data_IF_061635058378
#
_entry.id   IF_061635058378
#
_cell.length_a   1.000
_cell.length_b   1.000
_cell.length_c   1.000
_cell.angle_alpha   90.00
_cell.angle_beta   90.00
_cell.angle_gamma   90.00
#
_symmetry.space_group_name_H-M   'P 1'
#
loop_
_entity.id
_entity.type
_entity.pdbx_description
1 polymer ?
#
# COMPACT_ATOMS: atom_id res chain seq x y z
N UNK A 1 65.95 -19.02 -6.75
CA UNK A 1 65.17 -19.61 -5.45
C UNK A 1 64.78 -17.53 -5.50
N UNK A 2 64.85 -16.16 -5.76
CA UNK A 2 64.54 -14.57 -5.77
C UNK A 2 62.80 -15.13 -6.45
N UNK A 3 62.70 -15.49 -7.85
CA UNK A 3 61.15 -15.41 -8.07
C UNK A 3 59.94 -16.19 -7.64
N UNK A 4 60.46 -17.32 -6.85
CA UNK A 4 59.71 -18.08 -6.10
C UNK A 4 59.22 -17.26 -4.94
N UNK A 5 59.92 -16.84 -4.22
CA UNK A 5 59.39 -15.94 -3.73
C UNK A 5 59.19 -14.60 -3.49
N UNK A 6 58.72 -13.85 -4.91
CA UNK A 6 58.12 -12.75 -5.19
C UNK A 6 56.59 -13.21 -5.90
N UNK A 7 56.65 -14.24 -6.50
CA UNK A 7 55.23 -15.20 -6.88
C UNK A 7 54.56 -15.23 -5.62
N UNK A 8 54.60 -15.69 -4.55
CA UNK A 8 54.32 -16.25 -3.23
C UNK A 8 53.86 -15.18 -2.37
N UNK A 9 54.62 -13.77 -2.40
CA UNK A 9 54.22 -12.64 -1.61
C UNK A 9 53.17 -12.09 -2.72
N UNK A 10 53.20 -12.45 -4.07
CA UNK A 10 51.62 -12.18 -4.76
C UNK A 10 50.36 -12.89 -4.36
N UNK A 11 50.74 -14.01 -4.63
CA UNK A 11 49.85 -14.77 -4.42
C UNK A 11 49.31 -14.83 -2.79
N UNK A 12 49.63 -14.25 -1.85
CA UNK A 12 49.65 -14.73 -0.10
C UNK A 12 47.99 -13.88 -0.37
N UNK A 13 48.21 -12.23 -0.46
CA UNK A 13 46.99 -11.82 -0.48
C UNK A 13 45.43 -12.41 -1.14
N UNK A 14 45.79 -12.83 -2.18
CA UNK A 14 44.35 -13.40 -2.91
C UNK A 14 44.27 -14.30 -2.17
N UNK A 15 45.06 -15.58 -1.85
CA UNK A 15 45.00 -16.55 -1.50
C UNK A 15 44.37 -16.26 0.55
N UNK A 16 44.73 -15.38 0.75
CA UNK A 16 44.13 -14.99 2.33
C UNK A 16 42.55 -13.93 2.23
N UNK A 17 42.59 -13.90 1.35
CA UNK A 17 41.14 -12.97 0.95
C UNK A 17 40.04 -14.05 0.28
N UNK A 18 40.70 -15.10 -0.73
CA UNK A 18 39.45 -16.47 -0.60
C UNK A 18 39.72 -17.48 0.26
N UNK A 19 40.31 -17.28 1.34
CA UNK A 19 40.44 -18.60 2.25
C UNK A 19 39.37 -17.96 3.35
N UNK A 20 39.29 -16.49 3.25
CA UNK A 20 38.70 -15.47 4.49
C UNK A 20 37.24 -15.18 3.95
N UNK A 21 36.96 -15.24 2.55
CA UNK A 21 35.88 -15.33 1.71
C UNK A 21 35.13 -16.77 2.14
N UNK A 22 35.79 -17.82 2.12
CA UNK A 22 35.35 -19.15 2.05
C UNK A 22 34.63 -19.70 3.56
N UNK A 23 35.46 -19.24 4.50
CA UNK A 23 35.08 -19.01 6.07
C UNK A 23 34.20 -18.01 6.35
N UNK A 24 34.17 -16.83 5.90
CA UNK A 24 32.93 -15.93 6.51
C UNK A 24 31.75 -16.41 5.48
N UNK A 25 31.71 -17.02 4.22
CA UNK A 25 30.47 -17.37 3.34
C UNK A 25 29.15 -17.09 4.36
N UNK A 26 29.71 -18.35 5.29
CA UNK A 26 28.35 -19.03 5.74
C UNK A 26 27.89 -18.00 7.12
N UNK A 27 28.51 -17.20 7.70
CA UNK A 27 28.21 -16.44 8.72
C UNK A 27 27.71 -15.15 8.02
N UNK A 28 28.29 -14.66 6.71
CA UNK A 28 27.70 -13.39 6.03
C UNK A 28 26.03 -13.40 5.90
N UNK A 29 25.79 -15.03 5.20
CA UNK A 29 24.15 -15.16 4.94
C UNK A 29 23.75 -15.23 6.20
N UNK A 30 23.99 -15.30 7.43
CA UNK A 30 23.32 -15.51 8.78
C UNK A 30 22.73 -14.21 9.12
N UNK A 31 23.98 -13.01 8.84
CA UNK A 31 23.91 -11.21 9.55
C UNK A 31 22.77 -10.92 8.55
N UNK A 32 23.57 -11.00 7.13
CA UNK A 32 22.02 -10.09 6.07
C UNK A 32 20.78 -10.76 6.33
N UNK A 33 20.58 -12.13 6.65
CA UNK A 33 19.08 -12.52 6.69
C UNK A 33 18.44 -11.64 8.26
N UNK A 34 19.79 -11.97 9.38
CA UNK A 34 18.89 -11.22 10.25
C UNK A 34 18.55 -9.75 10.12
N UNK A 35 19.02 -9.29 9.57
CA UNK A 35 19.23 -7.69 8.98
C UNK A 35 18.11 -7.41 7.98
N UNK A 36 17.67 -8.10 7.17
CA UNK A 36 16.70 -8.74 6.50
C UNK A 36 15.13 -8.56 6.79
N UNK A 37 15.30 -9.68 7.96
CA UNK A 37 14.07 -10.23 9.13
C UNK A 37 14.03 -8.86 9.98
N UNK A 38 14.79 -8.06 10.12
CA UNK A 38 14.65 -6.80 10.98
C UNK A 38 13.80 -5.78 10.61
N UNK A 39 14.62 -5.40 9.12
CA UNK A 39 14.05 -4.30 8.74
C UNK A 39 12.54 -4.50 8.01
N UNK A 40 12.49 -6.22 7.39
CA UNK A 40 11.05 -6.21 7.54
C UNK A 40 9.99 -6.07 8.43
N UNK A 41 10.37 -6.72 9.51
CA UNK A 41 9.69 -6.87 10.81
C UNK A 41 9.05 -5.61 11.29
N UNK A 42 10.31 -3.98 10.84
CA UNK A 42 9.92 -3.39 11.43
C UNK A 42 8.92 -2.32 10.41
N UNK A 43 9.19 -2.65 9.01
CA UNK A 43 8.43 -2.13 7.72
C UNK A 43 6.88 -2.52 8.13
N UNK A 44 6.69 -3.74 8.64
CA UNK A 44 5.59 -4.19 8.54
C UNK A 44 4.81 -3.82 10.04
N UNK A 45 5.44 -3.60 10.92
CA UNK A 45 5.31 -2.76 12.43
C UNK A 45 4.71 -1.03 11.59
N UNK A 46 5.05 -0.49 11.07
CA UNK A 46 5.07 0.76 10.65
C UNK A 46 3.99 0.64 9.80
N UNK A 47 3.47 -0.22 8.70
CA UNK A 47 2.22 -0.30 7.92
C UNK A 47 1.23 -0.44 8.75
N UNK A 48 1.27 -1.44 9.97
CA UNK A 48 0.15 -1.76 10.65
C UNK A 48 -0.21 -0.54 11.36
N UNK A 49 0.80 0.01 12.05
CA UNK A 49 0.63 1.36 12.97
C UNK A 49 -0.41 2.14 11.83
N UNK A 50 0.35 2.66 10.64
CA UNK A 50 -0.42 3.50 10.12
C UNK A 50 -1.74 2.63 9.46
N UNK A 51 -2.29 1.94 8.91
CA UNK A 51 -3.45 1.03 8.98
C UNK A 51 -4.12 1.70 10.13
N UNK A 52 -3.61 0.89 11.24
CA UNK A 52 -4.40 1.70 12.99
C UNK A 52 -4.70 3.13 13.07
N UNK A 53 -3.68 3.77 12.46
CA UNK A 53 -3.84 5.61 12.62
C UNK A 53 -5.04 5.63 11.76
N UNK A 54 -5.00 5.21 10.48
CA UNK A 54 -6.06 5.73 10.01
C UNK A 54 -7.47 5.16 9.92
N UNK A 55 -7.69 4.18 10.60
CA UNK A 55 -8.82 3.51 11.75
C UNK A 55 -8.86 3.99 13.02
N UNK A 56 -8.33 4.68 13.95
CA UNK A 56 -8.30 5.07 14.80
C UNK A 56 -9.12 6.60 14.68
N UNK A 57 -8.43 7.30 13.69
CA UNK A 57 -9.53 8.62 12.99
C UNK A 57 -10.84 8.38 12.80
N UNK A 58 -11.56 7.56 12.90
CA UNK A 58 -12.90 7.33 12.58
C UNK A 58 -14.00 7.17 13.31
N UNK A 59 -14.93 8.46 13.73
CA UNK A 59 -15.49 8.18 13.96
C UNK A 59 -17.02 6.70 13.92
N UNK A 60 -17.25 6.22 14.66
CA UNK A 60 -17.93 5.16 14.69
C UNK A 60 -19.18 4.90 13.46
N UNK A 61 -19.36 5.93 12.22
CA UNK A 61 -20.32 5.60 11.06
C UNK A 61 -20.82 4.99 11.19
N UNK A 62 -22.13 4.32 11.55
CA UNK A 62 -22.10 3.18 11.44
C UNK A 62 -22.97 2.97 9.47
N UNK A 63 -22.40 3.28 8.50
CA UNK A 63 -21.96 3.28 7.52
C UNK A 63 -22.69 1.59 7.30
N UNK A 64 -24.21 0.96 7.19
CA UNK A 64 -24.55 -0.24 6.47
C UNK A 64 -23.97 -0.76 6.34
N UNK A 65 -23.64 -1.86 6.30
CA UNK A 65 -23.00 -3.09 5.27
C UNK A 65 -23.61 -2.81 4.13
N UNK A 66 -23.70 -2.56 3.25
CA UNK A 66 -24.66 -3.26 2.17
C UNK A 66 -24.65 -4.80 1.25
N UNK A 67 -25.26 -5.85 1.23
CA UNK A 67 -25.01 -6.91 0.52
C UNK A 67 -23.62 -6.82 -0.64
N UNK A 68 -23.81 -5.80 -1.12
CA UNK A 68 -22.73 -5.55 -2.79
C UNK A 68 -21.22 -5.71 -1.58
N UNK A 69 -20.72 -4.76 -0.59
CA UNK A 69 -19.92 -4.46 -0.29
C UNK A 69 -19.35 -5.96 0.50
N UNK A 70 -20.10 -6.47 1.05
CA UNK A 70 -19.94 -8.07 1.81
C UNK A 70 -19.85 -8.63 0.61
N UNK A 71 -19.93 -8.69 -0.45
CA UNK A 71 -19.20 -9.93 -1.55
C UNK A 71 -18.51 -9.46 -2.21
N UNK A 72 -17.91 -8.32 -2.59
CA UNK A 72 -16.68 -7.61 -2.66
C UNK A 72 -15.63 -7.78 -1.95
N UNK A 73 -15.94 -7.27 -0.49
CA UNK A 73 -14.77 -7.77 0.63
C UNK A 73 -14.89 -8.98 0.49
N UNK A 74 -15.17 -9.75 0.13
CA UNK A 74 -15.11 -11.48 0.31
C UNK A 74 -14.10 -11.89 -1.02
N UNK A 75 -14.09 -11.31 -1.96
CA UNK A 75 -13.53 -11.51 -3.26
C UNK A 75 -12.05 -10.93 -2.98
N UNK A 76 -11.72 -9.72 -2.73
CA UNK A 76 -11.10 -9.07 -2.23
C UNK A 76 -9.99 -9.94 -1.47
N UNK A 77 -10.37 -10.48 -0.30
CA UNK A 77 -9.54 -11.21 0.61
C UNK A 77 -9.31 -12.26 -0.18
N UNK A 78 -10.04 -12.94 -0.77
CA UNK A 78 -9.44 -14.24 -1.96
C UNK A 78 -8.08 -14.20 -2.57
N UNK A 79 -8.19 -12.89 -3.27
CA UNK A 79 -7.08 -11.92 -3.91
C UNK A 79 -5.76 -11.66 -2.70
N UNK A 80 -6.76 -11.52 -2.23
CA UNK A 80 -5.26 -10.56 -1.02
C UNK A 80 -4.24 -12.25 -0.58
N UNK A 81 -5.07 -13.38 -0.38
CA UNK A 81 -4.21 -14.41 0.10
C UNK A 81 -3.40 -14.94 -1.04
N UNK A 82 -3.78 -14.78 -2.64
CA UNK A 82 -2.54 -15.08 -4.00
C UNK A 82 -1.68 -14.16 -3.92
N UNK A 83 -1.90 -12.65 -3.42
CA UNK A 83 -1.48 -11.31 -4.10
C UNK A 83 -2.07 -10.49 -3.27
N UNK A 84 -0.84 -10.60 -2.25
CA UNK A 84 -1.76 -9.16 -1.39
C UNK A 84 -1.43 -7.37 -1.69
N UNK A 85 -0.37 -7.50 -2.96
CA UNK A 85 -0.13 -6.20 -3.25
C UNK A 85 -1.25 -6.17 -4.86
N UNK A 86 -1.56 -6.88 -5.38
CA UNK A 86 -2.77 -6.83 -6.48
C UNK A 86 -3.93 -6.51 -5.43
N UNK A 87 -4.29 -6.98 -4.69
CA UNK A 87 -5.48 -6.66 -3.98
C UNK A 87 -5.46 -5.32 -3.58
N UNK A 88 -4.09 -4.79 -3.23
CA UNK A 88 -4.40 -3.43 -2.98
C UNK A 88 -4.37 -2.91 -3.53
N UNK A 89 -3.99 -3.03 -4.73
CA UNK A 89 -3.67 -1.96 -5.99
C UNK A 89 -5.40 -2.15 -6.22
N UNK A 90 -5.83 -3.21 -6.56
CA UNK A 90 -7.20 -3.45 -6.59
C UNK A 90 -8.40 -3.03 -6.37
N UNK A 91 -8.24 -2.52 -4.87
CA UNK A 91 -8.79 -1.94 -3.44
C UNK A 91 -8.78 -0.52 -3.88
N UNK A 92 -7.84 0.14 -4.23
CA UNK A 92 -7.63 1.09 -4.46
C UNK A 92 -8.16 1.38 -5.94
N UNK A 93 -8.20 0.74 -6.85
CA UNK A 93 -9.25 1.10 -7.91
C UNK A 93 -10.57 1.55 -7.75
N UNK A 94 -11.36 0.43 -6.79
CA UNK A 94 -12.54 0.83 -6.60
C UNK A 94 -12.65 2.23 -5.92
N UNK A 95 -11.93 3.19 -4.97
CA UNK A 95 -11.91 4.02 -4.76
C UNK A 95 -11.84 5.41 -5.66
N UNK A 96 -11.06 4.87 -6.52
CA UNK A 96 -10.72 5.95 -8.05
C UNK A 96 -11.87 5.60 -9.09
N UNK A 97 -12.59 4.71 -9.08
CA UNK A 97 -13.84 4.37 -10.06
C UNK A 97 -14.94 4.75 -9.09
N UNK A 98 -15.05 5.19 -7.65
CA UNK A 98 -16.05 5.58 -7.09
C UNK A 98 -15.96 7.19 -7.10
N UNK A 99 -14.96 8.08 -6.73
CA UNK A 99 -14.33 9.06 -7.24
C UNK A 99 -14.74 9.95 -8.43
N UNK A 100 -14.82 8.91 -9.41
CA UNK A 100 -15.18 9.11 -11.12
C UNK A 100 -16.87 9.53 -10.76
N UNK A 101 -17.25 8.48 -10.61
CA UNK A 101 -18.68 7.81 -10.38
C UNK A 101 -19.11 8.99 -9.98
N UNK A 102 -18.95 9.93 -8.78
CA UNK A 102 -19.25 10.99 -8.45
C UNK A 102 -19.32 12.23 -8.92
N UNK A 103 -18.23 12.14 -9.90
CA UNK A 103 -18.22 13.33 -10.95
C UNK A 103 -16.55 14.09 -11.00
N UNK A 104 -15.82 13.32 -10.22
CA UNK A 104 -14.49 13.76 -10.81
C UNK A 104 -13.69 13.41 -12.04
N UNK A 105 -14.12 14.52 -12.79
CA UNK A 105 -13.51 14.94 -14.25
C UNK A 105 -12.43 14.68 -14.45
N UNK A 106 -11.74 13.69 -14.95
CA UNK A 106 -10.60 12.98 -15.47
C UNK A 106 -10.29 13.64 -16.99
N UNK A 107 -9.77 15.15 -17.34
CA UNK A 107 -9.72 15.81 -18.55
C UNK A 107 -9.57 14.83 -19.33
N UNK A 108 -10.58 15.48 -20.23
CA UNK A 108 -9.87 14.64 -21.91
C UNK A 108 -8.66 13.76 -22.21
N UNK A 109 -7.71 14.61 -21.70
CA UNK A 109 -6.53 14.56 -22.41
C UNK A 109 -5.21 14.04 -20.57
N UNK A 110 -5.41 14.36 -19.34
CA UNK A 110 -4.95 13.88 -18.42
C UNK A 110 -4.74 12.53 -17.89
N UNK A 111 -2.75 12.86 -17.89
CA UNK A 111 -2.19 11.30 -17.32
C UNK A 111 -1.96 11.49 -15.53
N UNK A 112 -2.98 10.52 -15.38
CA UNK A 112 -2.90 9.93 -13.60
C UNK A 112 -3.80 10.60 -12.82
N UNK A 113 -4.52 9.93 -11.63
CA UNK A 113 -5.12 10.80 -10.60
C UNK A 113 -4.01 11.38 -9.60
N UNK A 114 -3.97 12.63 -10.31
CA UNK A 114 -3.15 13.49 -9.57
C UNK A 114 -3.76 13.95 -8.34
N UNK A 115 -1.82 14.05 -7.00
CA UNK A 115 -2.90 14.16 -5.71
C UNK A 115 -3.27 14.83 -5.32
N UNK A 116 -3.76 16.18 -5.90
CA UNK A 116 -3.56 17.67 -5.59
C UNK A 116 -5.21 17.69 -5.85
N UNK A 117 -5.53 16.93 -7.41
CA UNK A 117 -6.78 17.25 -8.04
C UNK A 117 -7.97 16.33 -7.21
N UNK A 118 -7.16 15.09 -6.48
CA UNK A 118 -8.37 14.08 -5.97
C UNK A 118 -8.34 15.23 -4.43
N UNK A 119 -7.57 15.73 -3.48
CA UNK A 119 -7.85 16.42 -2.41
C UNK A 119 -8.21 17.47 -2.72
N UNK A 120 -8.54 17.84 -3.81
CA UNK A 120 -9.28 19.32 -4.17
C UNK A 120 -10.95 18.92 -4.46
N UNK A 121 -11.45 17.56 -5.11
CA UNK A 121 -12.01 16.93 -5.73
C UNK A 121 -13.24 16.68 -4.26
N UNK A 122 -12.22 15.91 -3.19
CA UNK A 122 -13.12 15.52 -2.16
C UNK A 122 -13.47 16.68 -1.22
N UNK A 123 -12.90 18.00 -0.94
CA UNK A 123 -13.07 19.07 -0.55
C UNK A 123 -14.10 19.63 -0.77
N UNK A 124 -14.78 19.04 -2.08
CA UNK A 124 -16.42 19.46 -2.55
C UNK A 124 -17.49 18.95 -2.70
N UNK A 125 -17.45 17.53 -1.72
CA UNK A 125 -18.02 16.96 -1.36
C UNK A 125 -18.85 17.38 0.26
N UNK A 126 -19.82 17.81 0.07
CA UNK A 126 -20.64 18.58 1.44
C UNK A 126 -20.35 17.71 2.50
N UNK A 127 -20.49 16.00 2.26
CA UNK A 127 -20.44 15.05 3.91
C UNK A 127 -19.49 14.99 4.05
N UNK A 128 -18.05 15.37 3.75
CA UNK A 128 -16.97 15.19 3.70
C UNK A 128 -16.05 15.55 4.63
N UNK A 129 -15.82 15.30 5.74
CA UNK A 129 -14.86 16.45 6.66
C UNK A 129 -13.30 16.06 6.77
N UNK A 130 -12.83 16.41 7.18
CA UNK A 130 -10.78 16.62 7.22
C UNK A 130 -10.44 15.39 7.64
N UNK A 131 -11.26 14.49 8.22
CA UNK A 131 -11.27 13.03 8.70
C UNK A 131 -11.10 12.05 7.30
N UNK A 132 -12.09 12.12 6.53
CA UNK A 132 -12.49 11.25 5.97
C UNK A 132 -11.49 11.64 4.48
N UNK A 133 -11.23 13.14 4.17
CA UNK A 133 -10.11 13.61 3.00
C UNK A 133 -8.93 12.76 3.47
N UNK A 134 -8.42 12.97 4.89
CA UNK A 134 -6.98 12.74 5.22
C UNK A 134 -6.98 10.82 4.82
N UNK A 135 -8.19 9.95 5.53
CA UNK A 135 -8.19 8.94 4.86
C UNK A 135 -7.88 8.43 3.50
N UNK A 136 -8.75 8.91 2.92
CA UNK A 136 -8.16 8.82 1.08
C UNK A 136 -7.36 9.01 0.53
N UNK A 137 -6.32 10.44 1.01
CA UNK A 137 -4.86 10.73 1.15
C UNK A 137 -4.08 9.79 1.84
N UNK A 138 -3.88 9.21 2.71
CA UNK A 138 -3.31 8.08 3.17
C UNK A 138 -3.40 6.91 2.72
N UNK A 139 -4.25 6.29 2.56
CA UNK A 139 -4.56 5.16 1.61
C UNK A 139 -4.01 5.14 0.35
N UNK A 140 -3.85 6.42 -0.43
CA UNK A 140 -3.16 6.36 -1.52
C UNK A 140 -1.50 6.62 -0.94
N UNK A 141 -1.25 7.19 -0.19
CA UNK A 141 0.10 7.04 0.57
C UNK A 141 0.63 5.61 0.42
N UNK A 142 0.12 4.87 1.29
CA UNK A 142 -0.36 2.87 1.53
C UNK A 142 0.40 2.62 0.09
N UNK A 143 -0.98 2.54 -0.89
CA UNK A 143 -0.59 1.93 -2.25
C UNK A 143 0.64 2.50 -2.87
N UNK A 144 1.12 3.73 -2.96
CA UNK A 144 2.37 4.50 -3.41
C UNK A 144 3.09 3.78 -3.39
N UNK A 145 3.48 3.44 -1.64
CA UNK A 145 4.01 2.92 -1.08
C UNK A 145 4.65 0.91 -1.70
N UNK A 146 3.20 0.40 -1.47
CA UNK A 146 3.21 -1.07 -2.03
C UNK A 146 3.71 -1.27 -3.42
N UNK A 147 3.35 -0.02 -4.12
CA UNK A 147 3.59 -0.12 -5.75
C UNK A 147 4.95 0.20 -5.81
N UNK A 148 5.89 0.53 -5.30
CA UNK A 148 7.40 1.01 -5.22
C UNK A 148 8.24 0.62 -4.64
N UNK A 149 7.55 -0.37 -3.68
CA UNK A 149 8.78 -0.50 -2.73
C UNK A 149 9.18 -2.11 -3.66
N UNK A 150 9.84 -2.06 -4.19
CA UNK A 150 10.41 -2.98 -5.11
C UNK A 150 10.60 -4.66 -4.37
N UNK A 151 10.72 -4.18 -3.08
CA UNK A 151 11.43 -5.55 -2.00
C UNK A 151 10.43 -5.65 -0.81
N UNK A 152 9.33 -5.25 -0.99
CA UNK A 152 7.94 -6.10 0.30
C UNK A 152 7.88 -7.42 0.05
N UNK A 153 8.12 -8.07 0.88
CA UNK A 153 7.73 -9.97 0.76
C UNK A 153 6.54 -9.28 1.34
N UNK A 154 5.69 -10.46 -0.05
CA UNK A 154 4.26 -10.50 0.56
C UNK A 154 3.72 -10.75 1.74
N UNK A 155 4.39 -11.50 2.76
CA UNK A 155 4.21 -11.81 3.88
C UNK A 155 4.19 -10.42 4.81
N UNK A 156 4.97 -9.61 4.50
CA UNK A 156 4.38 -7.97 5.19
C UNK A 156 3.27 -6.89 4.83
N UNK A 157 2.77 -7.32 3.89
CA UNK A 157 1.53 -6.40 3.31
C UNK A 157 0.13 -7.40 4.25
N UNK A 158 -0.45 -6.47 5.24
CA UNK A 158 -1.96 -6.78 5.98
C UNK A 158 -2.60 -6.09 4.88
N UNK A 159 -2.89 -6.58 3.81
CA UNK A 159 -4.03 -6.30 2.94
C UNK A 159 -5.36 -6.43 3.33
N UNK A 160 -5.60 -6.83 4.54
CA UNK A 160 -6.89 -7.76 4.91
C UNK A 160 -7.76 -6.16 5.39
N UNK A 161 -6.69 -5.95 6.35
CA UNK A 161 -7.23 -4.19 6.49
C UNK A 161 -7.00 -3.10 5.47
N UNK A 162 -5.93 -2.67 4.91
CA UNK A 162 -6.16 -2.07 3.82
C UNK A 162 -7.73 -2.30 3.37
N UNK A 163 -8.36 -3.43 2.27
CA UNK A 163 -9.54 -3.96 2.02
C UNK A 163 -10.24 -3.54 2.78
N UNK A 164 -10.63 -4.18 3.84
CA UNK A 164 -11.58 -3.15 4.52
C UNK A 164 -11.78 -1.58 4.71
N UNK A 165 -10.36 -1.20 5.26
CA UNK A 165 -10.41 0.63 5.27
C UNK A 165 -10.54 1.04 3.76
N UNK A 166 -10.12 0.34 2.79
CA UNK A 166 -10.73 0.91 1.65
C UNK A 166 -12.13 0.29 1.09
N UNK A 167 -12.82 -0.59 1.19
CA UNK A 167 -14.38 -0.95 1.64
C UNK A 167 -15.61 0.24 2.49
N UNK A 168 -15.08 0.37 3.17
CA UNK A 168 -15.86 1.56 4.39
C UNK A 168 -15.55 2.95 3.22
N UNK A 169 -14.48 3.46 2.71
CA UNK A 169 -14.42 4.64 2.22
C UNK A 169 -15.22 4.05 0.83
N UNK A 170 -15.13 3.29 0.28
CA UNK A 170 -15.76 3.17 -1.34
C UNK A 170 -17.44 3.32 -0.37
N UNK A 171 -17.79 2.60 0.40
CA UNK A 171 -19.29 2.77 0.81
C UNK A 171 -19.65 4.17 1.51
N UNK A 172 -19.05 5.06 1.76
CA UNK A 172 -18.85 6.23 2.16
C UNK A 172 -18.94 7.37 0.97
N UNK A 173 -18.45 6.82 -0.26
CA UNK A 173 -18.37 7.72 -1.92
C UNK A 173 -19.47 7.40 -2.22
N UNK A 174 -20.10 6.15 -2.00
CA UNK A 174 -21.32 5.58 -2.97
C UNK A 174 -22.26 6.27 -2.43
N UNK A 175 -22.42 6.59 -0.54
CA UNK A 175 -23.81 6.98 0.26
C UNK A 175 -23.76 8.55 -0.61
N UNK A 176 -22.39 9.04 -0.43
CA UNK A 176 -22.84 10.85 -0.82
C UNK A 176 -23.31 10.89 -2.77
N UNK A 177 -23.05 9.77 -3.55
CA UNK A 177 -23.63 9.72 -4.50
C UNK A 177 -25.02 9.60 -4.94
N UNK A 178 -25.60 8.46 -4.00
CA UNK A 178 -27.31 8.29 -3.79
C UNK A 178 -27.28 9.62 -3.08
N UNK A 179 -27.11 10.36 -2.44
CA UNK A 179 -27.35 11.60 -2.31
C UNK A 179 -27.43 12.88 -2.91
N UNK A 180 -26.69 12.99 -3.82
CA UNK A 180 -26.63 14.06 -5.18
C UNK A 180 -27.44 13.35 -5.90
N UNK A 181 -27.90 11.85 -6.39
CA UNK A 181 -29.02 11.82 -7.01
C UNK A 181 -30.44 11.96 -6.77
N UNK A 182 -30.47 11.80 -5.36
CA UNK A 182 -31.91 12.11 -4.98
C UNK A 182 -32.03 13.29 -4.87
N UNK A 183 -31.28 14.46 -4.59
CA UNK A 183 -31.70 15.67 -4.51
C UNK A 183 -31.82 16.52 -5.78
N UNK A 184 -31.18 15.73 -6.97
CA UNK A 184 -30.98 15.94 -8.48
C UNK A 184 -32.60 15.85 -8.67
N UNK A 185 -33.01 15.02 -8.49
CA UNK A 185 -34.74 13.81 -8.52
C UNK A 185 -35.91 14.52 -8.03
N UNK A 186 -35.70 15.25 -7.00
CA UNK A 186 -36.25 16.38 -6.16
C UNK A 186 -36.53 17.57 -6.38
N UNK A 187 -35.95 18.23 -7.50
CA UNK A 187 -35.57 19.89 -7.78
C UNK A 187 -36.31 19.50 -9.31
N UNK A 188 -36.42 18.50 -10.08
CA UNK A 188 -37.62 18.52 -11.19
C UNK A 188 -39.02 17.84 -11.03
#
# INVERSE_FOLDING_TARGET
MEHFVKILEILAWPLVVLVAMFQFKKDLGSVLRRLVKVETSAAKMMFNEELEEIEQKLPDSTIEKSGESSKWLSEMLQIAKLNPRAAIIEAWTAIEVACIELGMVAGATMPRFSPRALEEFLYQIPDFDKEMINRVMDLRKLRNRVTHGMDADFDFIDAEKYIELADKTVSALNAANKQKQVKIHREY
#
